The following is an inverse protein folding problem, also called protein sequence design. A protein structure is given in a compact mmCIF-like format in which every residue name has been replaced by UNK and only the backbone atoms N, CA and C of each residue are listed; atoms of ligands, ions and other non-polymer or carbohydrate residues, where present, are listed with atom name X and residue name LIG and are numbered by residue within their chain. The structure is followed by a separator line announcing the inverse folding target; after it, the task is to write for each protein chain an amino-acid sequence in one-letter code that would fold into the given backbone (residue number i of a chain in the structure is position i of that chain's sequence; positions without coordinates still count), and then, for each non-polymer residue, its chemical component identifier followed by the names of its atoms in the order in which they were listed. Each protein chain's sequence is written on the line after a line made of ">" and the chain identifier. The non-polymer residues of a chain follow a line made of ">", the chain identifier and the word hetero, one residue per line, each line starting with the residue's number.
data_IF_339924283123
#
_entry.id   IF_339924283123
#
_cell.length_a   1.000
_cell.length_b   1.000
_cell.length_c   1.000
_cell.angle_alpha   90.00
_cell.angle_beta   90.00
_cell.angle_gamma   90.00
#
_symmetry.space_group_name_H-M   'P 1'
#
loop_
_entity.id
_entity.type
_entity.pdbx_description
1 polymer ?
#
# COMPACT_ATOMS: atom_id res chain seq x y z
N UNK A 1 -32.53 51.74 3.72
CA UNK A 1 -31.71 51.20 4.71
C UNK A 1 -31.73 49.61 4.65
N UNK A 2 -30.75 48.72 4.48
CA UNK A 2 -29.95 47.73 5.56
C UNK A 2 -31.11 46.76 5.97
N UNK A 3 -30.77 45.54 5.65
CA UNK A 3 -29.57 44.70 5.43
C UNK A 3 -29.92 43.29 4.67
N UNK A 4 -28.84 42.50 4.24
CA UNK A 4 -28.05 41.75 4.40
C UNK A 4 -28.53 40.30 4.98
N UNK A 5 -28.05 39.23 4.53
CA UNK A 5 -27.22 37.69 4.03
C UNK A 5 -27.78 36.84 3.70
N UNK A 6 -27.19 36.66 2.49
CA UNK A 6 -26.22 35.70 2.49
C UNK A 6 -26.22 34.59 3.39
N UNK A 7 -26.84 33.07 3.03
CA UNK A 7 -26.78 31.70 3.52
C UNK A 7 -26.82 30.68 2.71
N UNK A 8 -25.69 30.72 1.57
CA UNK A 8 -25.20 29.74 1.02
C UNK A 8 -24.73 28.92 1.95
N UNK A 9 -25.45 27.88 2.72
CA UNK A 9 -24.37 26.79 3.61
C UNK A 9 -24.17 25.35 2.46
N UNK A 10 -22.91 25.96 2.01
CA UNK A 10 -22.04 24.76 1.60
C UNK A 10 -21.22 24.22 2.99
N UNK A 11 -21.93 23.44 3.19
CA UNK A 11 -21.57 22.47 3.89
C UNK A 11 -20.64 21.82 2.96
N UNK A 12 -18.96 21.92 2.43
CA UNK A 12 -18.47 20.99 2.14
C UNK A 12 -17.88 20.10 3.31
N UNK A 13 -18.62 18.83 3.18
CA UNK A 13 -18.04 17.73 3.95
C UNK A 13 -16.49 17.28 3.12
N UNK A 14 -14.95 17.72 3.45
CA UNK A 14 -14.36 17.34 3.55
C UNK A 14 -13.95 15.72 3.58
N UNK A 15 -14.28 14.56 2.85
CA UNK A 15 -13.89 13.47 2.78
C UNK A 15 -11.93 13.53 3.21
N UNK A 16 -12.04 12.53 4.34
CA UNK A 16 -10.96 12.40 4.68
C UNK A 16 -10.25 11.72 3.51
N UNK A 17 -9.45 11.91 3.13
CA UNK A 17 -8.82 10.89 2.15
C UNK A 17 -8.33 10.14 2.94
N UNK A 18 -8.53 8.50 3.24
CA UNK A 18 -8.10 7.43 4.24
C UNK A 18 -6.31 7.79 4.45
N UNK A 19 -6.14 8.41 5.44
CA UNK A 19 -4.40 8.82 5.51
C UNK A 19 -3.78 7.82 6.11
N UNK A 20 -3.37 6.93 5.33
CA UNK A 20 -2.55 6.37 6.04
C UNK A 20 -1.16 6.80 6.61
N UNK A 21 -1.63 7.09 7.97
CA UNK A 21 -0.76 7.44 8.67
C UNK A 21 -0.65 6.46 10.55
N UNK A 22 0.31 6.61 10.94
CA UNK A 22 0.23 6.24 12.41
C UNK A 22 0.66 6.89 13.38
N UNK A 23 0.50 6.78 14.40
CA UNK A 23 0.58 8.00 15.82
C UNK A 23 1.54 7.11 16.53
N UNK A 24 2.52 8.19 16.89
CA UNK A 24 3.52 7.71 17.55
C UNK A 24 4.00 8.87 18.51
N UNK A 25 4.24 8.60 19.95
CA UNK A 25 4.81 9.76 20.79
C UNK A 25 3.59 11.03 20.93
N UNK A 26 2.58 10.95 20.53
CA UNK A 26 1.58 11.78 20.21
C UNK A 26 1.77 12.86 19.26
N UNK A 27 2.50 12.11 18.03
CA UNK A 27 2.68 12.71 16.88
C UNK A 27 2.46 12.07 15.74
N UNK A 28 1.42 12.36 14.72
CA UNK A 28 0.92 12.11 13.57
C UNK A 28 1.85 11.53 12.46
N UNK A 29 2.34 10.74 12.00
CA UNK A 29 3.74 9.86 10.79
C UNK A 29 2.14 9.46 9.79
N UNK A 30 2.59 10.20 8.44
CA UNK A 30 1.72 9.75 7.35
C UNK A 30 2.70 9.49 6.20
N UNK A 31 2.12 8.44 5.46
CA UNK A 31 2.89 8.09 3.74
C UNK A 31 1.97 9.09 3.09
N UNK A 32 2.74 9.43 1.75
CA UNK A 32 2.31 9.89 0.72
C UNK A 32 1.14 9.28 -0.15
N UNK A 33 0.39 9.58 -0.80
CA UNK A 33 -0.63 9.28 -1.62
C UNK A 33 -0.75 7.55 -1.87
N UNK A 34 -1.21 6.96 -1.57
CA UNK A 34 -1.07 5.37 -1.72
C UNK A 34 0.07 4.27 -1.49
N UNK A 35 0.64 4.79 -0.59
CA UNK A 35 1.61 4.49 0.66
C UNK A 35 0.69 4.10 2.14
N UNK A 36 1.55 3.45 2.21
CA UNK A 36 1.56 2.82 3.76
C UNK A 36 2.32 3.46 4.94
N UNK A 37 1.90 3.98 5.96
CA UNK A 37 2.57 4.25 6.89
C UNK A 37 2.45 3.10 8.11
N UNK A 38 3.43 2.46 9.04
CA UNK A 38 3.17 1.23 9.57
C UNK A 38 4.64 1.76 10.84
N UNK A 39 3.76 1.17 12.00
CA UNK A 39 4.65 1.15 13.47
C UNK A 39 5.31 0.08 13.54
N UNK A 40 6.54 -0.53 13.27
CA UNK A 40 7.51 -1.38 13.64
C UNK A 40 8.76 -1.12 14.72
N UNK A 41 8.68 -2.11 15.23
CA UNK A 41 9.63 -1.89 16.23
C UNK A 41 10.03 -0.64 17.31
N UNK A 42 8.71 0.11 17.66
CA UNK A 42 8.81 1.12 18.25
C UNK A 42 9.28 2.82 17.33
N UNK A 43 8.87 2.36 15.64
CA UNK A 43 9.56 3.23 14.87
C UNK A 43 7.99 3.03 13.79
N UNK A 44 7.88 4.78 13.71
CA UNK A 44 6.92 4.56 12.39
C UNK A 44 7.91 4.72 11.00
N UNK A 45 7.38 4.02 10.12
CA UNK A 45 8.28 4.23 8.56
C UNK A 45 6.76 4.14 7.83
N UNK A 46 7.32 4.60 6.57
CA UNK A 46 6.58 5.62 5.67
C UNK A 46 7.19 4.57 4.42
N UNK A 47 6.38 3.95 3.25
CA UNK A 47 6.38 3.35 2.23
C UNK A 47 5.35 4.42 0.99
N UNK A 48 5.78 3.60 -0.26
CA UNK A 48 5.18 4.05 -1.47
C UNK A 48 4.12 3.13 -1.34
N UNK A 49 4.06 1.37 -1.46
CA UNK A 49 3.32 0.86 -1.11
C UNK A 49 3.32 0.20 0.01
N UNK A 50 2.30 -1.00 -0.37
CA UNK A 50 2.09 -2.20 0.70
C UNK A 50 3.70 -2.56 1.55
N UNK A 51 3.54 -3.09 2.99
CA UNK A 51 4.91 -3.51 3.29
C UNK A 51 4.01 -5.10 4.19
N UNK A 52 5.16 -6.17 4.02
CA UNK A 52 5.43 -6.93 4.71
C UNK A 52 6.46 -7.38 5.47
N UNK A 53 6.28 -8.34 6.55
CA UNK A 53 7.48 -8.83 7.59
C UNK A 53 7.55 -10.30 7.58
N UNK A 54 9.01 -10.37 7.76
CA UNK A 54 9.57 -11.81 7.84
C UNK A 54 9.24 -12.03 9.47
N UNK A 55 9.44 -14.03 9.15
CA UNK A 55 9.50 -14.52 10.36
C UNK A 55 10.75 -13.47 11.66
N UNK A 56 11.52 -12.67 11.35
CA UNK A 56 12.40 -12.28 12.28
C UNK A 56 12.01 -10.86 12.55
N UNK A 57 11.05 -10.57 12.26
CA UNK A 57 10.45 -8.72 12.23
C UNK A 57 11.40 -8.00 11.10
N UNK A 58 11.83 -8.53 10.09
CA UNK A 58 12.37 -7.41 9.48
C UNK A 58 10.88 -7.09 8.47
N UNK A 59 11.13 -5.33 8.22
CA UNK A 59 10.42 -5.12 7.07
C UNK A 59 9.99 -4.92 6.22
N UNK A 60 9.65 -5.03 4.79
CA UNK A 60 10.16 -5.50 3.25
C UNK A 60 8.39 -4.50 2.42
N UNK A 61 8.39 -3.53 1.73
CA UNK A 61 7.50 -2.87 1.58
C UNK A 61 7.74 -2.37 -0.14
N UNK A 62 6.77 -2.30 -1.04
CA UNK A 62 6.85 -1.95 -2.13
C UNK A 62 7.05 -0.66 -2.65
N UNK A 63 8.22 -0.18 -3.80
CA UNK A 63 8.61 0.63 -3.75
C UNK A 63 7.90 1.69 -4.77
N UNK A 64 6.59 0.54 -5.36
CA UNK A 64 5.57 1.17 -6.42
C UNK A 64 4.47 2.27 -5.32
N UNK A 65 3.67 3.34 -5.84
CA UNK A 65 2.78 3.99 -5.19
C UNK A 65 1.96 2.73 -5.35
N UNK A 66 1.53 2.93 -4.41
CA UNK A 66 -0.23 1.66 -4.22
C UNK A 66 0.18 0.52 -4.66
N UNK A 67 1.35 -0.02 -4.59
CA UNK A 67 1.79 -1.49 -4.94
C UNK A 67 2.22 -2.56 -3.91
N UNK A 68 1.80 -3.61 -3.94
CA UNK A 68 1.49 -4.84 -3.02
C UNK A 68 3.45 -5.32 -2.67
N UNK A 69 3.58 -5.78 -1.66
CA UNK A 69 4.84 -6.36 -1.67
C UNK A 69 4.20 -7.96 -0.82
N UNK A 70 4.69 -8.64 -1.14
CA UNK A 70 4.80 -10.34 -0.67
C UNK A 70 5.92 -11.25 -0.42
N UNK A 71 5.53 -12.36 0.53
CA UNK A 71 7.18 -13.38 0.60
C UNK A 71 6.76 -14.37 0.11
N UNK A 72 7.69 -15.00 -0.77
CA UNK A 72 7.30 -16.33 -2.02
C UNK A 72 9.01 -16.57 -1.97
N UNK A 73 8.32 -18.14 -1.63
CA UNK A 73 10.25 -18.77 -1.92
C UNK A 73 11.23 -18.25 -0.75
N UNK A 74 10.53 -17.82 0.22
CA UNK A 74 11.80 -16.98 1.05
C UNK A 74 12.32 -15.99 0.77
N UNK A 75 12.01 -15.41 -0.74
CA UNK A 75 12.11 -13.90 -1.13
C UNK A 75 11.06 -13.02 -0.67
N UNK A 76 11.22 -11.52 -0.77
CA UNK A 76 10.03 -10.67 -0.69
C UNK A 76 10.49 -9.83 -2.11
N UNK A 77 8.90 -10.05 -2.65
CA UNK A 77 8.61 -9.15 -4.06
C UNK A 77 7.69 -7.84 -4.14
N UNK A 78 7.64 -7.19 -4.93
CA UNK A 78 6.79 -6.16 -5.17
C UNK A 78 6.14 -6.13 -6.58
N UNK A 79 5.09 -5.29 -6.74
CA UNK A 79 4.91 -4.73 -7.79
C UNK A 79 3.92 -3.62 -8.13
N UNK A 80 3.45 -2.90 -9.18
CA UNK A 80 2.73 -1.83 -8.95
C UNK A 80 1.40 -2.00 -8.48
N UNK A 81 0.61 -3.46 -8.55
CA UNK A 81 -0.38 -3.11 -7.94
C UNK A 81 -0.74 -4.48 -6.87
N UNK A 82 -1.65 -5.53 -6.50
CA UNK A 82 -1.61 -6.52 -5.24
C UNK A 82 -0.60 -7.51 -5.81
N UNK A 83 0.20 -8.26 -5.00
CA UNK A 83 0.78 -9.39 -5.30
C UNK A 83 0.07 -10.90 -5.07
N UNK A 84 -0.14 -11.69 -4.81
CA UNK A 84 -0.71 -13.65 -5.19
C UNK A 84 0.13 -13.97 -5.08
N UNK A 85 0.32 -15.19 -4.21
CA UNK A 85 0.91 -16.75 -4.55
C UNK A 85 0.08 -17.15 -5.87
N UNK A 86 0.96 -17.92 -7.03
CA UNK A 86 0.29 -18.94 -7.70
C UNK A 86 0.40 -20.20 -6.87
N UNK A 87 0.01 -21.20 -7.45
CA UNK A 87 0.09 -22.37 -7.06
C UNK A 87 1.47 -22.80 -6.97
N UNK A 88 2.40 -22.60 -8.25
CA UNK A 88 3.85 -23.19 -8.17
C UNK A 88 4.78 -22.51 -7.01
N UNK A 89 3.90 -22.01 -6.09
CA UNK A 89 4.84 -20.63 -4.94
C UNK A 89 5.42 -19.36 -5.42
N UNK A 90 5.16 -19.14 -6.78
CA UNK A 90 6.01 -17.68 -7.46
C UNK A 90 5.32 -16.45 -7.05
N UNK A 91 5.72 -15.77 -7.01
CA UNK A 91 5.19 -14.49 -6.47
C UNK A 91 4.52 -13.62 -8.26
N UNK A 92 3.48 -13.44 -8.05
CA UNK A 92 2.64 -13.12 -9.16
C UNK A 92 1.68 -11.42 -8.98
N UNK A 93 1.95 -10.63 -9.15
CA UNK A 93 1.62 -9.28 -9.15
C UNK A 93 1.17 -8.69 -10.34
N UNK A 94 -0.21 -7.63 -10.05
CA UNK A 94 -1.06 -7.06 -11.00
C UNK A 94 -0.01 -5.67 -11.95
N UNK A 95 0.15 -6.13 -13.60
CA UNK A 95 0.84 -5.15 -14.11
C UNK A 95 0.43 -4.02 -13.91
N UNK A 96 -0.99 -3.35 -13.76
CA UNK A 96 -1.50 -2.25 -13.45
C UNK A 96 -1.53 -1.40 -11.68
N UNK A 97 -1.15 -0.71 -11.83
CA UNK A 97 -0.54 0.23 -10.71
C UNK A 97 -2.02 0.51 -9.82
N UNK A 98 -1.97 -0.29 -8.63
CA UNK A 98 -2.63 -0.46 -7.62
C UNK A 98 -4.03 -1.12 -8.22
N UNK A 99 -4.09 -1.87 -9.22
CA UNK A 99 -4.62 -3.17 -9.68
C UNK A 99 -4.68 -4.50 -8.72
N UNK A 100 -6.05 -5.18 -8.70
CA UNK A 100 -5.90 -6.08 -8.51
C UNK A 100 -6.25 -7.76 -8.90
N UNK A 101 -5.54 -8.38 -7.84
CA UNK A 101 -5.54 -9.96 -8.27
C UNK A 101 -6.24 -10.83 -7.42
N UNK A 102 -6.75 -11.59 -7.96
CA UNK A 102 -7.57 -13.16 -7.52
C UNK A 102 -6.91 -14.51 -7.63
N UNK A 103 -7.54 -15.14 -7.23
CA UNK A 103 -7.39 -16.56 -7.82
C UNK A 103 -8.21 -17.08 -8.08
N UNK A 104 -8.29 -17.13 -9.75
CA UNK A 104 -9.17 -18.27 -10.56
C UNK A 104 -9.39 -19.69 -10.50
N UNK A 105 -10.37 -20.06 -11.56
CA UNK A 105 -10.66 -21.90 -11.79
C UNK A 105 -9.00 -22.07 -12.43
N UNK A 106 -8.92 -23.20 -11.83
CA UNK A 106 -7.69 -23.99 -11.58
C UNK A 106 -6.39 -23.35 -11.06
N UNK A 107 -6.45 -22.54 -10.27
CA UNK A 107 -5.55 -21.59 -9.61
C UNK A 107 -4.68 -20.77 -9.71
N UNK A 108 -5.48 -20.32 -11.02
CA UNK A 108 -4.44 -19.31 -12.02
C UNK A 108 -4.73 -17.85 -11.36
N UNK A 109 -3.81 -17.09 -10.96
CA UNK A 109 -3.63 -15.74 -10.47
C UNK A 109 -4.01 -14.97 -11.95
N UNK A 110 -4.84 -14.07 -11.47
CA UNK A 110 -5.57 -12.91 -12.25
C UNK A 110 -5.69 -11.89 -12.14
N UNK A 111 -4.92 -10.73 -12.61
CA UNK A 111 -4.75 -9.64 -12.15
C UNK A 111 -5.68 -8.59 -13.15
N UNK A 112 -6.10 -6.77 -12.79
CA UNK A 112 -5.93 -5.74 -13.33
C UNK A 112 -4.77 -5.64 -14.51
N UNK A 113 -5.12 -5.46 -15.53
CA UNK A 113 -4.02 -4.97 -16.67
C UNK A 113 -2.84 -6.12 -16.70
N UNK A 114 -3.28 -7.21 -16.57
CA UNK A 114 -2.11 -8.45 -16.36
C UNK A 114 -1.45 -8.88 -15.31
N UNK A 115 -0.18 -10.20 -15.50
CA UNK A 115 0.57 -10.45 -14.47
C UNK A 115 1.82 -10.17 -15.00
N UNK A 116 2.19 -9.68 -13.62
CA UNK A 116 4.38 -9.59 -13.85
C UNK A 116 4.49 -11.06 -12.89
N UNK A 117 5.06 -11.84 -14.05
CA UNK A 117 5.91 -13.00 -13.49
C UNK A 117 6.94 -13.09 -12.92
N UNK A 118 7.30 -12.19 -12.58
CA UNK A 118 8.74 -11.67 -12.33
C UNK A 118 8.84 -10.60 -11.47
N UNK A 119 8.12 -10.29 -10.25
CA UNK A 119 8.34 -9.05 -9.55
C UNK A 119 9.46 -8.42 -9.25
N UNK A 120 9.68 -6.85 -8.47
CA UNK A 120 10.94 -6.40 -8.55
C UNK A 120 10.95 -6.77 -7.40
N UNK A 121 12.41 -6.80 -6.46
CA UNK A 121 12.51 -7.00 -4.95
C UNK A 121 11.52 -6.13 -3.95
N UNK A 122 10.75 -6.94 -2.84
CA UNK A 122 10.68 -5.55 -2.17
C UNK A 122 12.04 -4.72 -1.43
N UNK A 123 11.54 -3.67 -0.90
CA UNK A 123 12.92 -2.77 -0.16
C UNK A 123 12.60 -2.36 1.38
N UNK A 124 13.63 -1.85 1.98
CA UNK A 124 13.83 -2.27 3.09
C UNK A 124 13.33 -0.27 3.07
N UNK A 125 11.65 0.01 3.95
CA UNK A 125 10.87 1.28 4.18
C UNK A 125 12.23 2.32 5.08
N UNK A 126 12.27 3.43 5.11
CA UNK A 126 12.51 4.36 5.42
C UNK A 126 11.80 4.94 6.86
N UNK A 127 12.18 5.25 7.65
CA UNK A 127 11.40 5.87 8.71
C UNK A 127 10.81 7.23 8.02
N UNK A 128 10.15 7.57 8.47
CA UNK A 128 8.65 8.64 8.22
C UNK A 128 9.84 9.91 8.80
N UNK A 129 9.59 10.97 7.85
CA UNK A 129 10.29 11.83 8.34
C UNK A 129 9.42 13.09 8.82
#
# INVERSE_FOLDING_TARGET
>A
MRQRLTGWFLLAASLSAAANCVTLGGRSYCAQPGGQAVLHHGNAYCSAGACVVDEFGNLFCSPYPGGGAIRAKGAFYAGPGMCLLAPDGSAQCAAQPGGSCQVGPGAQVQCDGGVVAAPAPAVRPPLCQ
#
